data_IF_994392556401
#
_entry.id   IF_994392556401
#
_cell.length_a   1.000
_cell.length_b   1.000
_cell.length_c   1.000
_cell.angle_alpha   90.00
_cell.angle_beta   90.00
_cell.angle_gamma   90.00
#
_symmetry.space_group_name_H-M   'P 1'
#
loop_
_entity.id
_entity.type
_entity.pdbx_description
1 polymer ?
#
# COMPACT_ATOMS: atom_id res chain seq x y z
N UNK A 1 -8.73 -20.27 -4.37
CA UNK A 1 -9.08 -19.09 -4.16
C UNK A 1 -7.92 -18.49 -5.31
N UNK A 2 -8.67 -17.51 -6.42
CA UNK A 2 -8.08 -16.77 -7.37
C UNK A 2 -6.31 -15.64 -6.86
N UNK A 3 -5.42 -15.94 -7.09
CA UNK A 3 -4.27 -15.09 -6.70
C UNK A 3 -4.91 -13.96 -7.04
N UNK A 4 -4.54 -12.89 -6.14
CA UNK A 4 -4.46 -11.44 -6.09
C UNK A 4 -3.90 -10.65 -7.41
N UNK A 5 -3.04 -11.13 -7.89
CA UNK A 5 -1.50 -10.87 -9.12
C UNK A 5 -2.20 -11.69 -10.08
N UNK A 6 -1.86 -10.67 -11.01
CA UNK A 6 -1.74 -12.03 -12.62
C UNK A 6 0.12 -12.25 -12.66
N UNK A 7 0.13 -13.35 -12.70
CA UNK A 7 1.15 -14.68 -12.84
C UNK A 7 1.92 -14.39 -13.98
N UNK A 8 1.18 -14.61 -14.88
CA UNK A 8 1.55 -14.59 -16.12
C UNK A 8 1.73 -12.89 -16.86
N UNK A 9 1.05 -11.95 -16.51
CA UNK A 9 1.55 -10.52 -16.55
C UNK A 9 2.74 -10.43 -16.24
N UNK A 10 3.08 -11.03 -14.27
CA UNK A 10 4.52 -10.68 -13.74
C UNK A 10 5.61 -11.24 -14.64
N UNK A 11 5.05 -12.66 -15.24
CA UNK A 11 6.35 -13.73 -15.86
C UNK A 11 6.83 -12.88 -17.30
N UNK A 12 6.27 -11.68 -17.51
CA UNK A 12 6.51 -10.67 -18.49
C UNK A 12 8.10 -10.22 -18.58
N UNK A 13 7.88 -9.78 -16.99
CA UNK A 13 9.15 -9.01 -16.83
C UNK A 13 10.11 -9.29 -16.17
N UNK A 14 9.78 -10.20 -14.95
CA UNK A 14 10.80 -11.57 -14.37
C UNK A 14 9.96 -12.87 -14.10
N UNK A 15 11.26 -13.77 -14.11
CA UNK A 15 11.00 -14.86 -14.25
C UNK A 15 9.89 -15.56 -12.71
N UNK A 16 8.86 -16.19 -13.03
CA UNK A 16 8.23 -16.27 -11.88
C UNK A 16 8.23 -17.50 -11.65
N UNK A 17 8.98 -18.54 -10.77
CA UNK A 17 8.84 -20.24 -9.99
C UNK A 17 7.66 -20.38 -9.20
N UNK A 18 6.59 -20.49 -9.23
CA UNK A 18 5.22 -21.36 -8.28
C UNK A 18 5.84 -22.22 -7.43
N UNK A 19 6.15 -22.33 -5.80
CA UNK A 19 6.19 -23.52 -5.19
C UNK A 19 5.10 -24.75 -5.75
N UNK A 20 4.26 -24.63 -6.27
CA UNK A 20 3.64 -25.78 -7.03
C UNK A 20 4.01 -26.31 -8.40
N UNK A 21 4.62 -25.73 -9.19
CA UNK A 21 4.97 -25.98 -10.51
C UNK A 21 5.83 -26.85 -10.81
N UNK A 22 5.84 -27.69 -11.97
CA UNK A 22 6.63 -29.10 -12.16
C UNK A 22 8.13 -28.52 -12.13
N UNK A 23 8.48 -27.08 -12.73
CA UNK A 23 9.26 -26.40 -12.61
C UNK A 23 10.43 -26.05 -11.38
N UNK A 24 9.37 -25.85 -10.30
CA UNK A 24 9.80 -26.07 -8.70
C UNK A 24 10.38 -27.34 -8.21
N UNK A 25 9.63 -28.60 -8.98
CA UNK A 25 9.78 -30.00 -8.54
C UNK A 25 11.20 -30.16 -9.06
N UNK A 26 11.37 -29.88 -10.45
CA UNK A 26 12.43 -29.85 -11.24
C UNK A 26 14.01 -29.18 -10.19
N UNK A 27 13.84 -28.04 -9.77
CA UNK A 27 14.94 -27.20 -9.30
C UNK A 27 14.83 -27.83 -8.07
N UNK A 28 14.35 -28.49 -6.64
CA UNK A 28 14.11 -29.55 -5.77
C UNK A 28 14.93 -30.31 -6.04
N UNK A 29 14.24 -31.43 -7.24
CA UNK A 29 15.30 -32.48 -6.99
C UNK A 29 16.33 -32.56 -7.86
N UNK A 30 16.59 -31.75 -8.88
CA UNK A 30 18.20 -31.20 -9.25
C UNK A 30 19.06 -30.93 -7.99
N UNK A 31 18.39 -29.82 -7.25
CA UNK A 31 19.36 -29.81 -6.22
C UNK A 31 19.58 -30.37 -4.98
N UNK A 32 18.41 -31.43 -4.42
CA UNK A 32 19.09 -32.23 -3.84
C UNK A 32 19.81 -33.37 -4.45
N UNK A 33 19.97 -33.68 -5.64
CA UNK A 33 21.36 -34.76 -6.30
C UNK A 33 22.69 -33.86 -6.34
N UNK A 34 22.44 -32.39 -6.16
CA UNK A 34 23.38 -31.73 -5.87
C UNK A 34 24.00 -31.05 -4.49
N UNK A 35 23.15 -31.38 -3.81
CA UNK A 35 23.63 -31.64 -2.47
C UNK A 35 23.89 -29.88 -1.68
N UNK A 36 24.92 -29.50 -1.33
CA UNK A 36 25.60 -28.62 -0.27
C UNK A 36 25.62 -27.54 -2.03
N UNK A 37 25.65 -27.69 -3.06
CA UNK A 37 25.89 -27.07 -4.40
C UNK A 37 24.87 -26.77 -5.12
N UNK A 38 23.70 -27.38 -4.87
CA UNK A 38 22.55 -27.64 -5.92
C UNK A 38 21.85 -25.89 -5.44
N UNK A 39 21.16 -25.47 -4.39
CA UNK A 39 20.83 -24.79 -3.35
C UNK A 39 21.25 -23.94 -2.38
N UNK A 40 21.06 -22.81 -2.51
CA UNK A 40 20.77 -22.23 -1.04
C UNK A 40 19.91 -20.94 -0.63
N UNK A 41 19.24 -21.12 0.38
CA UNK A 41 18.51 -20.36 1.20
C UNK A 41 18.87 -18.83 1.17
N UNK A 42 19.21 -17.97 0.91
CA UNK A 42 19.42 -16.58 1.15
C UNK A 42 19.17 -15.29 2.14
N UNK A 43 17.95 -15.77 3.05
CA UNK A 43 17.53 -15.11 4.00
C UNK A 43 18.32 -13.94 5.07
N UNK A 44 18.43 -13.22 5.43
CA UNK A 44 19.54 -12.45 5.44
C UNK A 44 20.70 -12.59 5.51
N UNK A 45 20.98 -12.70 3.84
CA UNK A 45 22.25 -12.62 3.04
C UNK A 45 22.31 -11.39 2.45
N UNK A 46 23.59 -10.81 3.31
CA UNK A 46 23.42 -9.22 2.10
C UNK A 46 24.13 -9.21 0.90
N UNK A 47 23.46 -7.99 0.12
CA UNK A 47 24.09 -8.27 -1.71
C UNK A 47 25.64 -8.33 -1.78
N UNK A 48 26.46 -7.86 -0.57
CA UNK A 48 27.72 -7.44 -1.01
C UNK A 48 28.16 -9.18 -0.67
N UNK A 49 27.66 -9.45 0.03
CA UNK A 49 28.22 -10.96 0.82
C UNK A 49 27.41 -11.88 -0.52
N UNK A 50 26.74 -11.99 -1.30
CA UNK A 50 26.45 -12.42 -2.34
C UNK A 50 27.15 -12.33 -3.44
N UNK A 51 27.77 -11.64 -3.27
CA UNK A 51 28.70 -10.84 -4.72
C UNK A 51 30.00 -11.51 -4.32
N UNK A 52 30.73 -10.89 -2.94
CA UNK A 52 31.98 -11.41 -2.59
C UNK A 52 32.30 -12.84 -2.28
N UNK A 53 31.12 -13.73 -1.98
CA UNK A 53 31.40 -15.37 -1.25
C UNK A 53 31.25 -16.37 -2.59
N UNK A 54 32.31 -16.60 -2.79
CA UNK A 54 32.53 -17.34 -3.91
C UNK A 54 31.44 -18.90 -3.90
N UNK A 55 31.08 -18.96 -2.52
CA UNK A 55 29.85 -20.27 -2.68
C UNK A 55 28.77 -20.22 -3.45
N UNK A 56 27.99 -18.70 -3.79
CA UNK A 56 27.10 -18.30 -4.07
C UNK A 56 27.04 -18.34 -5.52
N UNK A 57 28.18 -18.32 -6.55
CA UNK A 57 28.28 -17.74 -7.67
C UNK A 57 27.63 -18.89 -8.48
N UNK A 58 28.02 -20.31 -8.11
CA UNK A 58 27.47 -21.31 -8.86
C UNK A 58 26.30 -22.28 -8.78
N UNK A 59 25.37 -21.63 -7.41
CA UNK A 59 23.94 -22.27 -6.63
C UNK A 59 23.01 -21.33 -7.23
N UNK A 60 22.00 -22.20 -6.99
CA UNK A 60 20.69 -21.45 -7.50
C UNK A 60 20.23 -20.83 -5.74
N UNK A 61 19.93 -19.49 -5.44
CA UNK A 61 19.75 -18.57 -4.90
C UNK A 61 18.30 -18.67 -5.16
N UNK A 62 17.59 -19.37 -3.82
CA UNK A 62 16.06 -19.19 -3.39
C UNK A 62 15.75 -18.11 -2.12
N UNK A 63 15.25 -17.14 -2.48
CA UNK A 63 15.37 -15.86 -1.57
C UNK A 63 13.72 -15.73 -1.63
N UNK A 64 13.57 -16.65 -0.11
CA UNK A 64 11.94 -16.48 0.56
C UNK A 64 11.66 -15.51 1.33
N UNK A 65 12.55 -14.46 1.08
CA UNK A 65 11.96 -12.75 2.29
C UNK A 65 10.77 -12.62 1.31
N UNK A 66 10.66 -12.31 0.30
CA UNK A 66 9.12 -12.57 0.20
C UNK A 66 8.03 -13.81 0.81
N UNK A 67 8.01 -13.03 2.38
CA UNK A 67 7.18 -13.61 2.93
C UNK A 67 5.77 -14.22 2.37
N UNK A 68 5.18 -15.33 2.72
CA UNK A 68 3.80 -15.70 1.81
C UNK A 68 2.65 -14.49 2.81
N UNK A 69 2.53 -13.85 3.51
CA UNK A 69 1.92 -12.65 3.38
C UNK A 69 2.62 -11.21 2.90
N UNK A 70 3.33 -11.65 1.55
CA UNK A 70 4.13 -10.14 0.63
C UNK A 70 3.71 -9.29 0.69
N UNK A 71 2.45 -8.36 1.08
CA UNK A 71 1.33 -7.33 1.07
C UNK A 71 2.11 -6.98 2.43
N UNK A 72 2.62 -7.61 3.47
CA UNK A 72 3.08 -7.37 4.62
C UNK A 72 4.46 -6.54 4.34
N UNK A 73 5.19 -7.83 3.65
CA UNK A 73 6.83 -7.54 3.71
C UNK A 73 7.03 -6.00 3.07
N UNK A 74 6.16 -5.28 1.94
CA UNK A 74 6.52 -3.98 1.74
C UNK A 74 6.34 -2.86 2.56
N UNK A 75 6.21 -3.11 4.22
CA UNK A 75 6.20 -2.77 5.60
C UNK A 75 7.62 -2.71 6.10
N UNK A 76 7.63 -4.33 6.44
CA UNK A 76 8.22 -5.08 7.55
C UNK A 76 10.16 -4.52 7.11
N UNK A 77 10.89 -5.12 6.35
CA UNK A 77 12.07 -4.83 5.88
C UNK A 77 12.41 -3.95 5.12
N UNK A 78 11.82 -2.82 4.81
CA UNK A 78 13.37 -1.92 3.98
C UNK A 78 14.37 -0.83 4.70
N UNK A 79 14.68 -1.35 5.97
CA UNK A 79 16.06 -1.29 6.44
C UNK A 79 17.31 -2.47 5.80
N UNK A 80 16.56 -3.55 5.26
CA UNK A 80 17.42 -4.63 4.47
C UNK A 80 17.65 -4.11 2.58
N UNK A 81 18.92 -3.88 2.66
CA UNK A 81 19.10 -3.39 1.44
C UNK A 81 19.29 -4.37 0.89
N UNK A 82 19.31 -5.95 1.00
CA UNK A 82 20.18 -7.05 0.35
C UNK A 82 18.45 -7.43 -0.53
N UNK A 83 17.80 -7.27 -0.27
CA UNK A 83 16.28 -7.98 -0.87
C UNK A 83 16.45 -6.47 -2.41
N UNK A 84 16.24 -7.51 -3.55
CA UNK A 84 15.59 -6.95 -4.58
C UNK A 84 14.49 -6.81 -4.48
N UNK A 85 14.11 -5.13 -4.03
CA UNK A 85 12.75 -4.96 -4.31
C UNK A 85 12.55 -4.43 -5.28
N UNK A 86 10.98 -5.14 -6.16
CA UNK A 86 10.43 -4.44 -7.15
C UNK A 86 10.49 -3.32 -6.53
N UNK A 87 10.35 -2.65 -7.90
CA UNK A 87 9.84 -1.02 -7.54
C UNK A 87 7.97 -0.69 -6.84
N UNK A 88 7.96 -0.13 -6.38
CA UNK A 88 6.67 0.02 -5.49
C UNK A 88 5.56 0.47 -6.02
N UNK A 89 5.81 0.57 -7.36
CA UNK A 89 4.79 0.71 -8.60
C UNK A 89 4.58 -0.70 -9.22
N UNK A 90 5.28 -1.59 -8.72
CA UNK A 90 5.01 -2.76 -10.14
C UNK A 90 4.01 -3.76 -9.46
N UNK A 91 4.08 -4.20 -8.35
CA UNK A 91 3.05 -5.11 -7.65
C UNK A 91 1.90 -4.99 -7.76
N UNK A 92 1.38 -3.52 -7.66
CA UNK A 92 -0.11 -3.31 -8.00
C UNK A 92 -0.54 -3.16 -9.25
N UNK A 93 0.50 -2.28 -10.15
CA UNK A 93 0.16 -2.75 -11.70
C UNK A 93 0.24 -3.97 -12.38
N UNK A 94 0.11 -4.98 -11.24
CA UNK A 94 0.47 -6.76 -11.62
C UNK A 94 -0.73 -7.71 -10.95
N UNK A 95 -1.74 -6.59 -10.50
CA UNK A 95 -2.94 -7.03 -9.90
C UNK A 95 -3.68 -8.29 -11.41
N UNK A 96 -4.57 -9.02 -10.11
CA UNK A 96 -5.35 -10.19 -11.54
C UNK A 96 -6.31 -9.44 -12.75
N UNK A 97 -6.02 -9.64 -14.00
CA UNK A 97 -7.06 -9.39 -14.52
C UNK A 97 -8.14 -8.66 -14.20
N UNK A 98 -9.10 -9.72 -13.45
CA UNK A 98 -10.73 -9.04 -13.28
C UNK A 98 -10.42 -7.88 -12.31
N UNK A 99 -9.52 -7.95 -11.42
CA UNK A 99 -9.20 -6.62 -10.94
C UNK A 99 -9.09 -5.34 -11.51
N UNK A 100 -8.14 -5.66 -12.35
CA UNK A 100 -7.83 -4.59 -13.56
C UNK A 100 -9.08 -3.72 -14.06
N UNK A 101 -9.75 -5.38 -15.12
CA UNK A 101 -10.96 -4.48 -15.57
C UNK A 101 -11.92 -4.14 -15.14
N UNK A 102 -12.06 -4.35 -13.72
CA UNK A 102 -13.29 -3.64 -12.85
C UNK A 102 -12.85 -2.67 -12.24
N UNK A 103 -11.54 -2.20 -11.90
CA UNK A 103 -10.83 -1.05 -11.90
C UNK A 103 -11.05 0.07 -12.88
N UNK A 104 -10.67 -0.30 -14.22
CA UNK A 104 -11.13 0.08 -15.66
C UNK A 104 -11.93 0.75 -15.86
N UNK A 105 -12.82 -0.32 -15.43
CA UNK A 105 -14.80 0.64 -15.17
C UNK A 105 -14.89 1.73 -14.71
N UNK A 106 -14.57 1.62 -13.46
CA UNK A 106 -14.71 2.51 -12.50
C UNK A 106 -14.27 3.72 -13.44
N UNK A 107 -12.45 3.97 -13.07
CA UNK A 107 -12.11 4.68 -13.59
C UNK A 107 -12.84 5.84 -14.93
N UNK A 108 -12.88 4.65 -15.87
CA UNK A 108 -13.94 5.25 -16.92
C UNK A 108 -15.24 6.12 -16.24
N UNK A 109 -15.94 5.59 -15.75
CA UNK A 109 -17.36 6.24 -14.95
C UNK A 109 -17.17 7.51 -14.29
N UNK A 110 -15.97 7.31 -13.65
CA UNK A 110 -15.20 8.56 -12.90
C UNK A 110 -14.44 9.88 -13.47
N UNK A 111 -14.21 9.43 -14.78
CA UNK A 111 -13.70 10.33 -15.91
C UNK A 111 -12.60 11.14 -15.37
N UNK A 112 -11.79 12.44 -15.12
CA UNK A 112 -11.13 13.28 -14.34
C UNK A 112 -11.50 13.39 -13.28
N UNK A 113 -10.59 12.69 -12.58
CA UNK A 113 -10.91 13.13 -10.86
C UNK A 113 -9.49 12.96 -10.21
N UNK A 114 -9.39 13.14 -8.83
CA UNK A 114 -8.43 13.47 -8.19
C UNK A 114 -8.79 12.27 -6.88
N UNK A 115 -7.62 11.61 -6.29
CA UNK A 115 -8.32 10.77 -5.09
C UNK A 115 -6.86 11.02 -4.00
N UNK A 116 -7.68 10.61 -2.82
CA UNK A 116 -7.38 10.36 -1.67
C UNK A 116 -7.16 9.06 -1.31
N UNK A 117 -5.52 8.42 -0.28
CA UNK A 117 -6.07 7.56 0.37
C UNK A 117 -5.96 7.71 1.86
N UNK A 118 -6.86 7.63 2.60
CA UNK A 118 -6.79 8.36 3.97
C UNK A 118 -7.17 6.45 5.14
N UNK A 119 -5.71 6.86 5.56
CA UNK A 119 -5.48 5.30 6.25
C UNK A 119 -5.48 6.00 8.02
N UNK A 120 -7.19 5.95 8.67
CA UNK A 120 -7.06 6.58 10.10
C UNK A 120 -7.73 5.10 10.99
N UNK A 121 -8.51 4.32 10.60
CA UNK A 121 -8.91 3.32 11.57
C UNK A 121 -8.09 2.76 12.37
N UNK A 122 -6.78 2.02 12.07
CA UNK A 122 -5.60 0.97 12.77
C UNK A 122 -4.93 1.78 12.97
N UNK A 123 -4.82 3.58 12.63
CA UNK A 123 -3.38 4.31 13.13
C UNK A 123 -4.04 4.77 14.38
N UNK A 124 -5.21 5.18 14.63
CA UNK A 124 -5.73 5.96 15.40
C UNK A 124 -5.69 5.89 16.85
N UNK A 125 -4.20 4.84 17.44
CA UNK A 125 -3.99 4.26 18.88
C UNK A 125 -4.14 4.97 19.95
N UNK A 126 -4.93 5.24 20.93
CA UNK A 126 -4.89 6.24 21.82
C UNK A 126 -4.71 4.93 23.29
N UNK A 127 -3.60 5.59 24.01
CA UNK A 127 -3.30 4.70 25.51
C UNK A 127 -3.12 6.36 26.28
N UNK A 128 -3.99 5.02 28.04
CA UNK A 128 -3.66 6.29 28.60
C UNK A 128 -2.26 6.10 29.57
N UNK A 129 -1.25 7.30 29.50
CA UNK A 129 0.08 6.83 30.45
C UNK A 129 -0.50 7.12 32.18
N UNK A 130 0.58 7.25 32.74
CA UNK A 130 0.43 6.91 34.17
C UNK A 130 -0.18 8.14 34.72
N UNK A 131 -0.39 9.07 34.17
CA UNK A 131 -0.94 10.42 34.87
C UNK A 131 -2.44 10.28 33.73
N UNK A 132 -3.06 9.43 33.43
CA UNK A 132 -4.15 9.56 32.85
C UNK A 132 -4.10 10.33 31.41
N UNK A 133 -3.17 10.93 30.82
CA UNK A 133 -2.99 11.85 29.86
C UNK A 133 -2.86 10.59 28.85
N UNK A 134 -3.96 11.40 27.22
CA UNK A 134 -4.05 10.41 26.03
C UNK A 134 -2.46 10.67 25.41
N UNK A 135 -2.29 9.21 25.10
CA UNK A 135 -1.09 9.55 24.22
C UNK A 135 -1.26 9.09 22.94
N UNK A 136 -1.08 9.27 21.79
CA UNK A 136 -1.01 8.85 20.22
C UNK A 136 0.46 8.11 19.84
N UNK A 137 0.71 7.61 18.78
CA UNK A 137 1.62 7.34 17.87
C UNK A 137 1.86 8.16 16.76
N UNK A 138 0.86 9.04 16.13
CA UNK A 138 1.20 10.10 15.27
C UNK A 138 0.30 11.19 15.52
N UNK A 139 0.96 12.17 16.64
CA UNK A 139 0.74 13.06 17.17
C UNK A 139 -0.83 14.02 16.13
N UNK A 140 -0.30 13.95 15.22
CA UNK A 140 -1.66 15.67 14.55
C UNK A 140 -2.35 14.69 13.14
N UNK A 141 -2.15 13.18 13.39
CA UNK A 141 -2.96 12.69 12.18
C UNK A 141 -4.65 12.46 12.66
N UNK A 142 -4.91 12.44 13.92
CA UNK A 142 -6.86 12.65 13.71
C UNK A 142 -7.09 13.72 13.61
N UNK A 143 -6.59 14.82 13.69
CA UNK A 143 -6.43 16.47 13.32
C UNK A 143 -6.43 16.74 11.59
N UNK A 144 -5.24 16.41 11.04
CA UNK A 144 -5.11 16.57 9.78
C UNK A 144 -5.77 15.93 8.54
N UNK A 145 -6.49 14.81 9.41
CA UNK A 145 -7.44 14.11 8.50
C UNK A 145 -8.94 14.18 8.90
N UNK A 146 -9.13 14.88 9.94
CA UNK A 146 -10.53 15.26 9.77
C UNK A 146 -11.13 16.41 8.57
N UNK A 147 -12.34 16.82 8.37
CA UNK A 147 -12.66 17.03 6.85
C UNK A 147 -12.41 18.19 6.68
N UNK A 148 -12.36 18.87 7.82
CA UNK A 148 -11.79 20.05 7.79
C UNK A 148 -10.71 20.92 7.76
N UNK A 149 -10.58 20.39 8.21
CA UNK A 149 -8.55 20.15 8.22
C UNK A 149 -7.95 19.53 6.70
N UNK A 150 -8.78 18.70 6.08
CA UNK A 150 -8.37 17.58 4.52
C UNK A 150 -8.73 19.29 3.71
N UNK A 151 -10.07 19.81 3.84
CA UNK A 151 -10.33 20.88 2.87
C UNK A 151 -9.41 22.40 3.25
N UNK A 152 -8.93 22.61 3.92
CA UNK A 152 -7.57 23.67 3.83
C UNK A 152 -6.62 22.94 3.02
N UNK A 153 -6.30 21.73 3.66
CA UNK A 153 -5.00 21.07 3.19
C UNK A 153 -4.69 20.72 1.66
N UNK A 154 -5.82 20.03 0.94
CA UNK A 154 -5.87 19.93 -0.39
C UNK A 154 -6.37 20.75 -1.42
N UNK A 155 -6.96 22.14 -0.92
CA UNK A 155 -7.54 23.24 -1.24
C UNK A 155 -6.04 24.09 -2.31
N UNK A 156 -4.74 23.79 -2.08
CA UNK A 156 -3.98 24.05 -2.88
C UNK A 156 -3.90 23.18 -3.99
N UNK A 157 -4.36 21.82 -4.02
CA UNK A 157 -3.79 21.07 -5.16
C UNK A 157 -5.10 20.78 -5.89
N UNK A 158 -6.06 20.71 -5.19
CA UNK A 158 -6.98 19.87 -6.27
C UNK A 158 -8.35 20.93 -5.71
N UNK A 159 -9.04 21.81 -7.22
CA UNK A 159 -9.78 22.80 -7.46
C UNK A 159 -10.96 22.61 -6.71
N UNK A 160 -12.08 23.19 -6.77
CA UNK A 160 -13.13 23.37 -6.22
C UNK A 160 -14.09 22.57 -7.27
N UNK A 161 -14.98 21.59 -6.78
CA UNK A 161 -16.25 21.40 -7.93
C UNK A 161 -15.20 19.96 -8.58
N UNK A 162 -14.32 19.51 -8.48
CA UNK A 162 -13.99 18.68 -8.88
C UNK A 162 -14.32 17.02 -8.17
N UNK A 163 -14.30 15.92 -9.20
CA UNK A 163 -14.49 14.77 -8.72
C UNK A 163 -13.05 14.37 -7.25
N UNK A 164 -13.54 13.79 -6.27
CA UNK A 164 -12.66 13.31 -5.34
C UNK A 164 -13.14 11.89 -4.77
N UNK A 165 -11.98 10.88 -5.41
CA UNK A 165 -12.31 9.07 -4.96
C UNK A 165 -11.63 9.71 -3.79
N UNK A 166 -12.17 8.72 -2.43
CA UNK A 166 -11.68 8.86 -1.41
C UNK A 166 -11.61 7.08 -0.84
N UNK A 167 -10.28 6.24 -1.11
CA UNK A 167 -10.42 5.01 -0.27
C UNK A 167 -10.09 5.24 0.92
N UNK A 168 -10.80 4.68 1.71
CA UNK A 168 -10.38 4.94 3.47
C UNK A 168 -10.77 3.85 4.30
N UNK A 169 -10.30 3.02 5.39
CA UNK A 169 -10.60 2.39 6.41
C UNK A 169 -11.16 3.27 7.45
N UNK A 170 -11.91 4.62 7.59
CA UNK A 170 -12.80 4.97 8.65
C UNK A 170 -13.77 4.04 8.60
N UNK A 171 -13.89 4.28 9.35
CA UNK A 171 -15.54 3.05 9.84
C UNK A 171 -16.68 4.26 10.44
N UNK A 172 -16.31 4.72 10.44
CA UNK A 172 -17.68 5.80 10.88
C UNK A 172 -18.56 6.76 9.79
N UNK A 173 -19.32 6.31 9.15
CA UNK A 173 -20.19 6.24 8.07
C UNK A 173 -20.89 8.06 7.96
N UNK A 174 -19.90 7.98 6.48
CA UNK A 174 -20.58 10.25 6.38
C UNK A 174 -19.07 10.62 6.42
N UNK A 175 -17.96 10.15 7.42
CA UNK A 175 -17.05 10.61 8.01
C UNK A 175 -16.59 11.74 7.23
N UNK A 176 -16.46 11.79 6.00
CA UNK A 176 -15.97 12.20 4.79
C UNK A 176 -17.08 13.29 4.42
N UNK A 177 -17.83 13.25 4.48
CA UNK A 177 -19.41 14.08 3.73
C UNK A 177 -18.91 15.41 4.17
N UNK A 178 -18.87 16.42 4.84
CA UNK A 178 -18.74 18.01 4.84
C UNK A 178 -17.50 18.33 3.81
N UNK A 179 -16.87 17.51 3.09
CA UNK A 179 -16.03 17.46 1.98
C UNK A 179 -16.96 17.80 0.93
N UNK A 180 -17.86 17.86 1.06
CA UNK A 180 -18.88 17.68 -0.43
C UNK A 180 -19.44 19.13 -0.56
N UNK A 181 -19.02 20.17 0.63
CA UNK A 181 -19.42 21.33 0.43
C UNK A 181 -17.93 22.37 -0.89
N UNK A 182 -17.27 21.08 -1.22
CA UNK A 182 -15.69 21.64 -1.73
C UNK A 182 -15.91 20.55 -3.12
N UNK A 183 -16.54 19.49 -2.88
CA UNK A 183 -15.72 18.25 -4.09
C UNK A 183 -17.05 18.04 -4.59
N UNK A 184 -17.03 16.68 -5.55
CA UNK A 184 -18.03 15.81 -5.87
C UNK A 184 -17.38 14.16 -5.21
N UNK A 185 -17.74 14.03 -4.05
CA UNK A 185 -17.69 12.67 -3.46
C UNK A 185 -17.93 11.38 -4.23
N UNK A 186 -16.87 10.79 -4.23
CA UNK A 186 -16.48 9.37 -5.13
C UNK A 186 -16.02 8.21 -3.94
N UNK A 187 -16.51 6.87 -3.68
CA UNK A 187 -16.37 5.90 -3.16
C UNK A 187 -16.66 4.69 -3.61
N UNK A 188 -15.99 3.75 -3.51
CA UNK A 188 -16.10 1.93 -3.50
C UNK A 188 -17.28 2.08 -3.76
N UNK A 189 -18.41 2.14 -2.60
CA UNK A 189 -19.61 1.65 -2.51
C UNK A 189 -20.08 2.48 -3.55
N UNK A 190 -20.34 3.73 -4.67
CA UNK A 190 -20.66 3.90 -5.35
C UNK A 190 -20.49 3.10 -6.45
N UNK A 191 -20.18 2.12 -6.73
CA UNK A 191 -19.64 1.05 -8.09
C UNK A 191 -20.03 -0.19 -7.16
N UNK A 192 -20.68 -0.80 -6.12
CA UNK A 192 -21.23 -1.74 -5.71
C UNK A 192 -21.87 -3.28 -7.00
N UNK A 193 -22.38 -2.51 -7.91
CA UNK A 193 -22.87 -3.22 -8.92
C UNK A 193 -21.71 -3.66 -9.85
N UNK A 194 -20.55 -3.47 -9.72
CA UNK A 194 -19.28 -3.54 -10.23
C UNK A 194 -18.46 -4.58 -9.36
N UNK A 195 -18.54 -3.81 -7.81
CA UNK A 195 -17.40 -4.75 -7.13
C UNK A 195 -18.18 -6.36 -6.41
N UNK A 196 -19.08 -5.95 -6.05
CA UNK A 196 -20.24 -6.79 -5.12
C UNK A 196 -19.59 -8.61 -6.06
N UNK A 197 -19.88 -8.66 -7.30
CA UNK A 197 -19.88 -10.27 -7.81
C UNK A 197 -18.15 -10.44 -7.86
N UNK A 198 -17.57 -9.70 -7.57
CA UNK A 198 -16.06 -9.81 -7.58
C UNK A 198 -14.85 -10.34 -6.48
N UNK A 199 -15.55 -9.00 -5.94
CA UNK A 199 -15.01 -8.95 -4.43
C UNK A 199 -15.46 -9.79 -3.40
N UNK A 200 -14.64 -10.99 -2.72
CA UNK A 200 -14.44 -11.86 -1.94
C UNK A 200 -14.17 -11.79 -0.33
N UNK A 201 -13.17 -10.73 -0.19
CA UNK A 201 -12.49 -10.13 0.69
C UNK A 201 -12.13 -9.07 0.50
N UNK A 202 -11.38 -8.19 1.73
CA UNK A 202 -11.22 -6.87 1.97
C UNK A 202 -9.75 -7.03 1.38
N UNK A 203 -8.95 -7.57 0.74
CA UNK A 203 -7.24 -7.91 -0.28
C UNK A 203 -8.11 -7.53 -1.34
N UNK A 204 -8.74 -7.82 -1.94
CA UNK A 204 -9.03 -7.40 -3.42
C UNK A 204 -10.09 -6.36 -3.69
N UNK A 205 -11.00 -5.50 -2.38
CA UNK A 205 -11.30 -4.41 -2.54
C UNK A 205 -9.84 -3.33 -2.51
N UNK A 206 -9.28 -3.75 -1.29
CA UNK A 206 -8.10 -2.83 -1.39
C UNK A 206 -7.15 -2.28 -2.80
N UNK A 207 -6.36 -3.38 -3.41
CA UNK A 207 -6.45 -3.64 -4.72
C UNK A 207 -7.07 -2.53 -5.39
N UNK A 208 -8.39 -3.10 -5.69
CA UNK A 208 -8.75 -2.23 -7.08
C UNK A 208 -9.12 -0.79 -6.12
N UNK A 209 -9.15 -0.21 -4.97
CA UNK A 209 -8.93 0.93 -4.54
C UNK A 209 -7.64 1.54 -4.79
N UNK A 210 -6.62 0.72 -4.74
CA UNK A 210 -5.10 0.97 -4.81
C UNK A 210 -5.21 1.07 -6.35
N UNK A 211 -5.67 0.27 -7.42
CA UNK A 211 -5.69 0.72 -8.84
C UNK A 211 -6.17 2.20 -9.07
N UNK A 212 -7.25 2.68 -8.48
CA UNK A 212 -8.54 3.66 -8.60
C UNK A 212 -7.60 4.86 -8.54
N UNK A 213 -6.61 4.93 -7.17
CA UNK A 213 -6.26 5.84 -6.72
C UNK A 213 -5.23 5.73 -7.54
N UNK A 214 -4.33 5.41 -8.23
CA UNK A 214 -2.98 5.31 -9.38
C UNK A 214 -3.42 5.68 -10.45
N UNK A 215 -4.79 5.70 -10.45
CA UNK A 215 -5.37 5.99 -12.11
C UNK A 215 -6.01 7.74 -12.14
N UNK A 216 -5.58 8.05 -11.03
CA UNK A 216 -6.40 9.82 -10.50
C UNK A 216 -4.80 11.15 -11.05
N UNK A 217 -5.80 11.96 -11.26
CA UNK A 217 -4.44 13.07 -11.84
C UNK A 217 -3.40 13.72 -10.74
N UNK A 218 -4.38 13.54 -9.50
CA UNK A 218 -3.66 13.95 -8.07
C UNK A 218 -3.86 13.02 -7.25
N UNK A 219 -2.95 12.53 -6.48
CA UNK A 219 -2.66 11.49 -5.53
C UNK A 219 -2.44 11.85 -4.41
N UNK A 220 -3.43 11.99 -2.89
CA UNK A 220 -2.87 12.70 -1.76
C UNK A 220 -2.70 11.43 -1.00
N UNK A 221 -1.90 11.03 -0.32
CA UNK A 221 -2.02 9.94 0.59
C UNK A 221 -1.95 10.57 1.88
N UNK A 222 -2.45 9.52 2.68
CA UNK A 222 -2.26 9.67 4.56
C UNK A 222 -0.73 10.39 4.79
N UNK A 223 0.08 9.33 4.75
CA UNK A 223 1.58 10.07 5.11
C UNK A 223 2.23 9.52 3.98
N UNK A 224 3.62 10.80 3.60
CA UNK A 224 4.36 10.59 3.02
C UNK A 224 5.12 9.62 2.74
N UNK A 225 5.30 9.07 1.35
CA UNK A 225 5.93 7.50 1.16
C UNK A 225 7.30 8.22 1.10
N UNK A 226 7.33 9.25 -0.46
CA UNK A 226 8.51 9.49 -1.48
C UNK A 226 8.15 11.15 -0.89
N UNK A 227 9.59 11.85 -1.22
CA UNK A 227 9.69 13.50 -1.09
C UNK A 227 8.85 14.21 -1.58
N UNK A 228 8.33 13.61 -3.02
CA UNK A 228 7.13 14.65 -3.95
C UNK A 228 5.93 14.12 -4.01
N UNK A 229 5.53 13.37 -2.68
CA UNK A 229 4.08 12.80 -2.26
C UNK A 229 3.23 14.19 -1.78
N UNK A 230 2.37 14.34 -1.68
CA UNK A 230 1.06 14.93 -1.34
C UNK A 230 0.71 14.72 0.16
N UNK A 231 0.55 14.96 0.75
CA UNK A 231 0.43 14.22 2.18
C UNK A 231 -0.98 15.26 3.22
N UNK A 232 -1.85 14.33 3.49
CA UNK A 232 -2.69 14.89 4.99
C UNK A 232 -1.94 15.49 5.62
N UNK A 233 -1.09 14.67 6.38
CA UNK A 233 -0.05 14.65 7.78
C UNK A 233 1.22 14.74 7.23
N UNK A 234 2.13 16.03 8.41
CA UNK A 234 3.57 15.61 7.91
C UNK A 234 3.98 14.69 9.18
N UNK A 235 3.44 13.55 10.06
CA UNK A 235 3.66 12.75 10.56
C UNK A 235 4.04 11.41 9.84
N UNK A 236 5.25 10.99 10.21
CA UNK A 236 6.16 10.06 9.75
C UNK A 236 5.16 8.45 9.39
N UNK A 237 4.74 8.07 8.35
CA UNK A 237 4.40 6.65 8.29
C UNK A 237 4.41 5.84 9.29
N UNK A 238 5.92 5.36 9.68
CA UNK A 238 6.62 4.83 10.74
C UNK A 238 6.40 5.42 11.84
N UNK A 239 5.66 4.40 13.01
CA UNK A 239 6.13 5.65 13.88
C UNK A 239 7.42 5.37 14.44
N UNK A 240 8.05 6.02 15.47
CA UNK A 240 8.82 5.85 16.36
C UNK A 240 9.54 5.02 17.47
N UNK A 241 7.94 4.07 17.89
CA UNK A 241 7.16 3.68 18.81
C UNK A 241 7.40 4.98 20.06
N UNK A 242 7.34 6.01 19.93
CA UNK A 242 6.95 7.58 21.13
C UNK A 242 5.66 7.14 20.70
N UNK A 243 5.21 7.48 22.13
CA UNK A 243 3.70 8.22 22.32
C UNK A 243 3.56 9.34 22.76
N UNK A 244 3.15 10.32 22.24
CA UNK A 244 2.99 11.75 22.04
C UNK A 244 1.71 12.07 22.19
N UNK A 245 1.34 13.04 23.34
CA UNK A 245 0.50 13.65 23.46
C UNK A 245 -0.34 14.28 22.21
N UNK A 246 -2.06 13.99 21.67
CA UNK A 246 -2.25 14.46 20.27
C UNK A 246 -2.41 15.60 19.77
N UNK A 247 -2.04 16.51 18.96
CA UNK A 247 -2.25 17.85 18.33
C UNK A 247 -3.64 18.27 17.88
N UNK A 248 -4.13 19.29 18.22
CA UNK A 248 -5.57 19.41 18.01
C UNK A 248 -5.80 20.85 17.82
N UNK A 249 -4.34 21.93 17.49
CA UNK A 249 -4.17 23.23 17.32
C UNK A 249 -3.95 23.09 15.96
N UNK A 250 -4.19 24.37 14.87
CA UNK A 250 -4.48 24.38 13.93
C UNK A 250 -3.02 24.89 13.13
N UNK A 251 -2.35 24.71 12.86
CA UNK A 251 -1.21 25.57 12.00
C UNK A 251 -1.44 26.09 10.44
N UNK A 252 -1.13 27.80 11.15
CA UNK A 252 -1.67 28.62 10.28
C UNK A 252 -2.49 29.26 10.40
N UNK A 253 -2.85 31.05 9.61
CA UNK A 253 -4.47 31.50 9.61
C UNK A 253 -5.35 31.32 8.59
N UNK A 254 -6.10 31.01 9.22
CA UNK A 254 -7.29 30.52 8.53
C UNK A 254 -7.09 29.88 7.03
N UNK A 255 -7.41 28.79 6.63
CA UNK A 255 -8.17 28.80 5.09
C UNK A 255 -9.66 29.29 4.66
#
# INVERSE_FOLDING_TARGET
>A
MDSLYDMDLISNSIPVILDNSKTWYQVLATSMKLGARGVAHVEGVSRIELKETSRYSNILLINRTASPLSWFMECKDRNNRSAIMLPYSFLPSMAAKKLRDAAGKIKSLLGDYDAMHVRRGDKLKTRKDRFGVDRVLHPHLDRDTRPEFIICRIARWVPHGRTLFIASNERTPGFFSPLSLRYKLAYASNFSTILDPLIENNYQLFMIERLIVMGARTVIRTFKEDDTDLSLTDDPKKNTKAWQIPVYTKDGPGC
#
